data_IF_243149845376
#
_entry.id   IF_243149845376
#
_cell.length_a   1.000
_cell.length_b   1.000
_cell.length_c   1.000
_cell.angle_alpha   90.00
_cell.angle_beta   90.00
_cell.angle_gamma   90.00
#
_symmetry.space_group_name_H-M   'P 1'
#
loop_
_entity.id
_entity.type
_entity.pdbx_description
1 polymer ?
#
# COMPACT_ATOMS: atom_id res chain seq x y z
N UNK A 1 -2.03 -7.82 -0.72
CA UNK A 1 -1.91 -8.33 -1.40
C UNK A 1 -2.03 -7.54 -2.64
N UNK A 2 -1.02 -7.20 -3.61
CA UNK A 2 -1.22 -6.18 -5.12
C UNK A 2 -1.62 -6.95 -6.11
N UNK A 3 -2.85 -6.13 -6.60
CA UNK A 3 -4.10 -6.60 -7.45
C UNK A 3 -3.83 -5.46 -8.64
N UNK A 4 -3.94 -6.14 -9.81
CA UNK A 4 -3.80 -5.08 -11.18
C UNK A 4 -5.63 -4.78 -11.39
N UNK A 5 -5.94 -3.49 -11.31
CA UNK A 5 -7.24 -3.70 -12.31
C UNK A 5 -7.25 -2.98 -13.52
N UNK A 6 -7.56 -3.52 -14.40
CA UNK A 6 -7.71 -2.54 -15.91
C UNK A 6 -8.83 -2.39 -16.65
N UNK A 7 -9.81 -1.82 -15.40
CA UNK A 7 -11.17 -1.54 -16.40
C UNK A 7 -11.29 -0.05 -17.40
N UNK A 8 -11.60 0.16 -18.07
CA UNK A 8 -11.55 1.16 -18.99
C UNK A 8 -12.32 2.58 -18.18
N UNK A 9 -12.92 2.37 -17.55
CA UNK A 9 -13.90 3.28 -16.56
C UNK A 9 -13.71 3.62 -15.33
N UNK A 10 -12.71 3.75 -15.00
CA UNK A 10 -11.92 4.20 -13.76
C UNK A 10 -11.98 6.09 -14.01
N UNK A 11 -13.55 6.18 -14.21
CA UNK A 11 -14.01 7.60 -14.42
C UNK A 11 -14.47 8.26 -13.20
N UNK A 12 -14.20 9.39 -12.94
CA UNK A 12 -15.12 10.14 -11.72
C UNK A 12 -16.32 9.41 -11.09
N UNK A 13 -17.33 8.79 -12.01
CA UNK A 13 -18.64 7.60 -11.34
C UNK A 13 -17.70 6.68 -10.32
N UNK A 14 -16.47 5.98 -10.68
CA UNK A 14 -15.90 5.43 -9.65
C UNK A 14 -15.49 5.62 -8.51
N UNK A 15 -14.86 6.69 -8.72
CA UNK A 15 -14.31 7.80 -7.60
C UNK A 15 -15.14 7.70 -6.71
N UNK A 16 -16.93 8.43 -7.19
CA UNK A 16 -18.18 8.69 -6.09
C UNK A 16 -18.84 7.05 -6.01
N UNK A 17 -18.13 6.33 -6.40
CA UNK A 17 -19.07 4.91 -5.15
C UNK A 17 -18.28 4.24 -4.56
N UNK A 18 -16.60 4.47 -4.52
CA UNK A 18 -15.79 4.22 -3.55
C UNK A 18 -16.05 5.23 -2.40
N UNK A 19 -16.89 4.63 -1.51
CA UNK A 19 -17.40 5.49 -0.28
C UNK A 19 -16.06 5.55 0.02
N UNK A 20 -15.80 6.93 0.15
CA UNK A 20 -14.23 7.18 0.42
C UNK A 20 -13.66 7.49 2.14
N UNK A 21 -14.79 7.02 2.71
CA UNK A 21 -14.96 6.91 4.39
C UNK A 21 -14.11 5.23 4.36
N UNK A 22 -14.22 4.70 3.29
CA UNK A 22 -13.87 2.93 3.64
C UNK A 22 -12.30 3.10 2.83
N UNK A 23 -11.77 3.77 1.86
CA UNK A 23 -10.79 4.12 1.21
C UNK A 23 -9.62 4.57 0.42
N UNK A 24 -8.60 4.09 0.41
CA UNK A 24 -7.86 5.39 0.20
C UNK A 24 -7.26 5.19 -1.36
N UNK A 25 -7.28 6.44 -1.93
CA UNK A 25 -6.40 6.44 -2.98
C UNK A 25 -5.81 7.60 -3.24
N UNK A 26 -4.95 7.14 -4.21
CA UNK A 26 -3.06 7.80 -4.36
C UNK A 26 -3.26 7.80 -5.53
N UNK A 27 -3.53 9.59 -6.23
CA UNK A 27 -2.98 9.64 -7.48
C UNK A 27 -1.83 9.95 -7.71
N UNK A 28 -1.53 9.08 -9.26
CA UNK A 28 0.36 9.24 -9.47
C UNK A 28 0.66 10.07 -10.70
N UNK A 29 -0.43 10.76 -10.98
CA UNK A 29 -0.70 11.67 -12.61
C UNK A 29 -0.04 12.64 -12.15
N UNK A 30 0.00 13.27 -11.21
CA UNK A 30 0.91 14.72 -10.87
C UNK A 30 2.02 14.56 -10.50
N UNK A 31 2.35 13.30 -10.17
CA UNK A 31 4.06 12.96 -10.16
C UNK A 31 4.91 13.39 -10.96
N UNK A 32 6.13 13.86 -11.34
CA UNK A 32 7.11 14.37 -11.78
C UNK A 32 8.27 13.24 -12.05
N UNK A 33 8.94 13.11 -10.28
CA UNK A 33 10.06 12.69 -10.14
C UNK A 33 9.92 11.55 -9.52
N UNK A 34 10.88 10.76 -9.11
CA UNK A 34 10.61 9.39 -8.40
C UNK A 34 10.23 9.92 -6.66
N UNK A 35 11.15 10.89 -6.25
CA UNK A 35 11.05 11.30 -4.92
C UNK A 35 9.27 11.40 -4.45
N UNK A 36 8.85 12.03 -5.92
CA UNK A 36 7.45 12.42 -6.03
C UNK A 36 6.11 11.06 -5.55
N UNK A 37 6.57 10.16 -6.21
CA UNK A 37 6.03 8.77 -5.93
C UNK A 37 6.17 8.17 -4.70
N UNK A 38 7.50 8.62 -4.11
CA UNK A 38 7.82 7.70 -2.59
C UNK A 38 6.97 8.66 -1.98
N UNK A 39 7.00 10.17 -1.90
CA UNK A 39 6.91 11.08 -1.16
C UNK A 39 5.63 11.10 -0.79
N UNK A 40 4.52 11.01 -2.26
CA UNK A 40 3.11 10.85 -2.33
C UNK A 40 2.69 9.95 -1.42
N UNK A 41 2.94 8.47 -1.71
CA UNK A 41 2.32 6.97 -1.11
C UNK A 41 2.66 7.04 0.33
N UNK A 42 4.02 7.52 0.38
CA UNK A 42 4.64 7.34 2.66
C UNK A 42 3.65 8.47 3.07
N UNK A 43 2.96 9.81 2.44
CA UNK A 43 2.59 10.40 3.44
C UNK A 43 1.20 10.40 3.10
N UNK A 44 0.50 9.79 2.44
CA UNK A 44 -0.95 9.31 2.11
C UNK A 44 -1.30 7.58 3.20
N UNK A 45 -0.12 6.99 3.33
CA UNK A 45 -0.16 6.21 4.20
C UNK A 45 0.52 6.24 5.65
N UNK A 46 1.10 7.77 5.76
CA UNK A 46 1.57 7.39 6.86
C UNK A 46 0.76 7.12 8.26
N UNK A 47 0.97 6.19 8.92
CA UNK A 47 0.51 5.86 10.37
C UNK A 47 0.82 6.24 11.32
N UNK A 48 0.42 6.06 13.05
CA UNK A 48 0.31 6.64 14.13
C UNK A 48 2.23 6.47 14.17
N UNK A 49 3.03 5.51 14.00
CA UNK A 49 4.47 4.87 14.46
C UNK A 49 5.39 5.92 13.46
N UNK A 50 4.91 5.82 12.25
CA UNK A 50 5.88 6.42 11.17
C UNK A 50 6.26 7.70 11.08
N UNK A 51 7.72 7.58 11.42
CA UNK A 51 8.77 8.82 12.14
C UNK A 51 8.48 9.84 10.74
N UNK A 52 8.09 11.39 11.28
CA UNK A 52 8.09 12.30 9.96
C UNK A 52 9.44 12.57 9.19
N UNK A 53 10.56 11.93 9.71
CA UNK A 53 11.55 12.14 9.92
C UNK A 53 12.48 11.23 8.92
N UNK A 54 11.93 10.85 7.58
CA UNK A 54 12.46 10.31 6.80
C UNK A 54 11.37 10.01 5.58
N UNK A 55 10.08 10.20 5.49
CA UNK A 55 9.59 10.50 4.12
C UNK A 55 10.05 10.90 3.12
N UNK A 56 9.48 9.91 1.74
CA UNK A 56 9.53 10.08 0.28
C UNK A 56 11.49 10.53 0.21
N UNK A 57 12.27 9.85 0.97
CA UNK A 57 13.86 9.92 0.53
C UNK A 57 14.27 9.03 -0.20
N UNK A 58 13.55 7.78 0.05
CA UNK A 58 13.82 6.66 -0.58
C UNK A 58 12.95 5.05 -0.35
N UNK A 59 13.53 3.79 -1.25
CA UNK A 59 12.64 2.48 -0.94
C UNK A 59 12.49 2.03 0.13
N UNK A 60 13.44 2.14 1.17
CA UNK A 60 13.57 1.31 2.26
C UNK A 60 12.84 2.64 3.25
N UNK A 61 12.24 3.45 3.21
CA UNK A 61 11.59 4.63 4.27
C UNK A 61 10.17 4.15 3.30
N UNK A 62 10.03 4.06 2.21
CA UNK A 62 8.78 3.54 1.82
C UNK A 62 8.15 2.25 2.70
N UNK A 63 9.27 1.34 2.25
CA UNK A 63 8.93 -0.24 3.31
C UNK A 63 8.38 0.17 4.72
N UNK A 64 9.63 0.72 5.02
CA UNK A 64 8.90 1.09 6.59
C UNK A 64 7.86 1.98 6.62
N UNK A 65 7.56 2.23 6.49
CA UNK A 65 5.82 3.51 6.18
C UNK A 65 4.76 2.40 6.05
N UNK A 66 4.94 1.79 4.80
CA UNK A 66 3.68 0.68 4.19
C UNK A 66 4.00 -0.31 5.24
N UNK A 67 5.21 -0.39 5.96
CA UNK A 67 5.21 -1.65 7.23
C UNK A 67 4.38 -1.66 8.38
N UNK A 68 4.75 -0.13 8.90
CA UNK A 68 3.83 0.99 9.68
C UNK A 68 2.45 0.73 9.39
N UNK A 69 1.86 1.02 8.64
CA UNK A 69 1.01 1.60 7.94
C UNK A 69 -0.23 -0.03 7.92
N UNK A 70 0.47 -1.32 7.77
CA UNK A 70 0.14 -2.33 7.03
C UNK A 70 -0.27 -2.89 8.22
N UNK A 71 0.88 -3.07 9.28
CA UNK A 71 0.61 -3.24 10.93
C UNK A 71 -0.19 -2.95 11.60
N UNK A 72 -0.34 -1.94 11.61
CA UNK A 72 -1.35 -0.81 12.83
C UNK A 72 -2.43 -0.69 11.71
N UNK A 73 -2.88 -0.78 10.52
CA UNK A 73 -4.24 -1.02 9.87
C UNK A 73 -4.46 -2.55 9.18
N UNK A 74 -3.77 -3.15 10.23
CA UNK A 74 -4.57 -4.97 9.94
C UNK A 74 -5.53 -4.85 10.36
N UNK A 75 -6.45 -5.38 8.90
CA UNK A 75 -7.86 -5.48 9.39
C UNK A 75 -8.80 -4.37 9.82
N UNK A 76 -8.46 -3.25 9.64
CA UNK A 76 -9.18 -1.65 10.20
C UNK A 76 -9.19 -1.08 8.41
N UNK A 77 -10.41 -1.15 8.22
CA UNK A 77 -10.39 -1.66 6.69
C UNK A 77 -10.32 -0.38 5.80
N UNK A 78 -8.86 -0.09 5.15
CA UNK A 78 -9.18 0.57 3.36
C UNK A 78 -8.41 -0.01 2.76
N UNK A 79 -8.83 -0.31 1.84
CA UNK A 79 -8.22 -0.86 0.29
C UNK A 79 -7.47 0.58 -0.41
N UNK A 80 -6.83 -0.08 -0.87
CA UNK A 80 -5.58 1.37 -1.34
C UNK A 80 -5.79 1.02 -3.06
N UNK A 81 -6.00 2.04 -3.67
CA UNK A 81 -5.87 2.11 -4.96
C UNK A 81 -4.76 3.18 -5.42
N UNK A 82 -4.04 2.95 -6.44
CA UNK A 82 -3.10 3.52 -6.99
C UNK A 82 -3.20 4.39 -8.29
N UNK A 83 -3.75 5.17 -8.53
CA UNK A 83 -4.57 5.70 -10.13
C UNK A 83 -3.22 5.99 -10.50
N UNK A 84 -3.56 5.77 -11.79
CA UNK A 84 -2.22 6.87 -12.74
C UNK A 84 -1.00 5.17 -13.09
N UNK A 85 -0.79 4.24 -12.65
CA UNK A 85 0.08 3.47 -12.46
C UNK A 85 0.77 3.50 -14.02
N UNK A 86 -0.32 3.32 -15.06
CA UNK A 86 0.04 3.22 -16.37
C UNK A 86 1.11 4.65 -16.91
N UNK A 87 0.41 5.78 -16.53
CA UNK A 87 1.36 6.90 -16.49
C UNK A 87 2.84 6.59 -15.92
N UNK A 88 2.79 6.13 -14.77
CA UNK A 88 3.88 5.95 -14.34
C UNK A 88 4.89 5.26 -14.29
N UNK A 89 4.05 3.50 -15.11
CA UNK A 89 5.24 2.93 -15.93
C UNK A 89 5.56 3.08 -17.01
N UNK A 90 4.97 4.19 -17.99
CA UNK A 90 5.51 4.84 -19.35
C UNK A 90 6.49 5.76 -18.84
N UNK A 91 6.24 6.47 -17.76
CA UNK A 91 7.08 7.91 -17.64
C UNK A 91 8.71 7.10 -16.64
N UNK A 92 8.39 6.35 -15.97
CA UNK A 92 9.25 5.78 -15.23
C UNK A 92 9.68 4.45 -15.00
N UNK A 93 9.57 3.58 -15.76
CA UNK A 93 9.64 2.25 -16.34
C UNK A 93 10.18 1.23 -15.68
N UNK A 94 11.95 1.85 -15.31
CA UNK A 94 12.65 0.88 -13.80
C UNK A 94 12.24 0.86 -12.87
N UNK A 95 11.75 2.40 -12.53
CA UNK A 95 11.54 2.90 -11.15
C UNK A 95 10.03 2.34 -10.43
N UNK A 96 8.98 2.60 -11.27
CA UNK A 96 7.56 1.75 -11.50
C UNK A 96 7.81 -0.05 -10.79
N UNK A 97 8.93 -0.88 -11.37
CA UNK A 97 8.88 -2.32 -11.43
C UNK A 97 9.68 -1.99 -9.79
N UNK A 98 10.76 -1.19 -9.57
CA UNK A 98 11.23 -1.57 -8.15
C UNK A 98 10.29 -1.03 -6.85
N UNK A 99 9.38 0.32 -7.51
CA UNK A 99 8.72 0.61 -6.38
C UNK A 99 7.43 -0.82 -5.89
N UNK A 100 7.14 -1.56 -6.83
CA UNK A 100 5.95 -2.50 -7.22
C UNK A 100 6.49 -3.79 -6.38
N UNK A 101 8.06 -4.14 -6.30
CA UNK A 101 8.41 -5.08 -5.69
C UNK A 101 8.97 -4.37 -4.29
N UNK A 102 9.16 -2.98 -3.88
CA UNK A 102 9.12 -2.59 -2.85
C UNK A 102 7.72 -3.16 -1.81
N UNK A 103 6.72 -2.74 -2.26
CA UNK A 103 5.38 -2.84 -1.74
C UNK A 103 5.21 -4.25 -1.56
N UNK A 104 5.03 -5.32 -2.73
CA UNK A 104 5.16 -6.67 -2.14
C UNK A 104 6.32 -7.28 -1.46
N UNK A 105 7.08 -6.73 -1.20
CA UNK A 105 8.31 -7.15 -0.17
C UNK A 105 8.20 -7.11 0.92
N UNK A 106 7.68 -5.52 1.39
CA UNK A 106 6.65 -4.97 2.57
C UNK A 106 5.44 -5.50 3.00
N UNK A 107 4.96 -6.13 2.29
CA UNK A 107 3.61 -7.03 2.31
C UNK A 107 3.86 -8.55 2.86
N UNK A 108 4.83 -9.10 2.10
CA UNK A 108 5.44 -10.47 2.79
C UNK A 108 6.08 -10.44 4.31
N UNK A 109 7.00 -9.34 4.21
CA UNK A 109 7.58 -8.51 5.73
C UNK A 109 6.70 -9.03 6.63
N UNK A 110 5.93 -8.27 6.58
CA UNK A 110 4.77 -7.77 7.56
C UNK A 110 3.77 -9.23 7.95
N UNK A 111 3.44 -9.86 7.16
CA UNK A 111 2.74 -11.37 7.41
C UNK A 111 3.78 -12.10 7.86
N UNK A 112 5.25 -11.86 7.76
CA UNK A 112 6.63 -12.79 8.15
C UNK A 112 6.68 -12.58 9.50
N UNK A 113 6.52 -10.89 10.27
CA UNK A 113 6.43 -10.36 11.21
C UNK A 113 5.24 -10.95 12.15
N UNK A 114 4.18 -10.39 11.97
CA UNK A 114 2.77 -10.78 12.70
C UNK A 114 3.38 -12.47 12.83
N UNK A 115 3.98 -13.71 11.65
CA UNK A 115 4.12 -14.69 12.49
C UNK A 115 4.61 -14.82 13.16
N UNK A 116 5.94 -14.35 13.42
CA UNK A 116 6.89 -14.24 14.22
C UNK A 116 6.81 -14.01 15.62
N UNK A 117 5.88 -12.82 16.21
CA UNK A 117 5.23 -12.18 16.85
C UNK A 117 4.72 -13.63 17.39
N UNK A 118 3.40 -14.47 16.62
CA UNK A 118 2.84 -15.20 17.37
C UNK A 118 3.86 -16.39 17.36
N UNK A 119 4.60 -16.77 16.96
CA UNK A 119 5.33 -17.95 17.37
C UNK A 119 6.13 -17.69 18.74
N UNK A 120 6.81 -16.03 18.96
CA UNK A 120 7.36 -15.84 20.34
C UNK A 120 6.20 -15.65 21.64
N UNK A 121 5.21 -15.82 21.13
CA UNK A 121 3.70 -16.07 22.03
C UNK A 121 3.50 -14.72 22.49
N UNK A 122 4.01 -13.57 21.61
CA UNK A 122 3.81 -11.87 22.56
C UNK A 122 2.19 -11.23 21.98
N UNK A 123 1.47 -12.43 20.83
CA UNK A 123 0.22 -12.26 20.27
C UNK A 123 -0.28 -13.34 19.66
N UNK A 124 -1.91 -14.07 19.56
CA UNK A 124 -2.07 -15.14 19.57
C UNK A 124 -2.48 -14.63 17.77
N UNK A 125 -2.88 -15.79 17.19
CA UNK A 125 -3.29 -16.07 15.58
C UNK A 125 -4.77 -15.15 15.92
N UNK A 126 -5.45 -15.42 17.02
CA UNK A 126 -7.14 -14.83 16.84
C UNK A 126 -6.55 -12.86 17.12
N UNK A 127 -5.90 -12.89 18.31
CA UNK A 127 -5.53 -10.85 18.37
C UNK A 127 -4.69 -10.75 16.81
N UNK A 128 -3.70 -11.34 16.27
CA UNK A 128 -3.53 -10.81 14.80
C UNK A 128 -4.57 -11.04 13.58
N UNK A 129 -5.43 -11.64 14.14
CA UNK A 129 -6.63 -12.00 12.95
C UNK A 129 -5.72 -12.30 11.42
N UNK A 130 -4.83 -13.43 11.74
CA UNK A 130 -4.03 -13.16 10.61
C UNK A 130 -4.56 -14.43 9.67
N UNK A 131 -5.68 -15.08 9.96
CA UNK A 131 -6.15 -16.20 9.12
C UNK A 131 -7.33 -15.69 8.35
N UNK A 132 -7.77 -14.54 8.13
CA UNK A 132 -8.55 -13.56 7.59
C UNK A 132 -7.78 -13.14 6.88
N UNK A 133 -6.64 -12.60 7.56
CA UNK A 133 -5.77 -11.06 6.08
C UNK A 133 -4.89 -12.27 5.19
N UNK A 134 -4.98 -13.51 5.31
CA UNK A 134 -4.54 -14.78 4.60
C UNK A 134 -5.64 -15.36 3.64
N UNK A 135 -7.11 -15.24 4.28
CA UNK A 135 -8.19 -15.57 3.20
C UNK A 135 -8.52 -14.48 2.13
N UNK A 136 -8.49 -13.37 2.77
CA UNK A 136 -9.24 -12.32 2.13
C UNK A 136 -8.73 -11.33 1.55
N UNK A 137 -7.50 -11.21 1.49
CA UNK A 137 -5.93 -10.65 1.83
C UNK A 137 -6.15 -9.07 1.56
N UNK A 138 -6.79 -8.81 2.91
CA UNK A 138 -7.12 -7.32 3.07
C UNK A 138 -5.87 -6.74 3.65
N UNK A 139 -5.58 -5.11 3.73
CA UNK A 139 -5.85 -4.44 2.96
C UNK A 139 -5.55 -4.72 1.10
N UNK A 140 -6.28 -4.66 0.55
CA UNK A 140 -5.27 -4.93 -1.30
C UNK A 140 -5.18 -3.49 -1.67
N UNK A 141 -4.19 -4.00 -2.47
CA UNK A 141 -3.31 -2.48 -3.20
C UNK A 141 -3.80 -2.99 -4.78
N UNK A 142 -4.40 -1.53 -5.55
CA UNK A 142 -5.08 -1.69 -6.62
C UNK A 142 -4.08 -1.27 -7.48
N UNK A 143 -3.68 -1.86 -8.49
CA UNK A 143 -2.93 -0.53 -9.34
C UNK A 143 -3.59 -0.38 -10.73
N UNK A 144 -3.76 0.65 -10.99
CA UNK A 144 -4.95 1.28 -12.29
C UNK A 144 -4.49 1.57 -12.87
N UNK A 145 -4.78 0.97 -14.00
CA UNK A 145 -3.89 0.63 -15.53
C UNK A 145 -4.77 2.11 -16.28
N UNK A 146 -5.23 2.68 -15.87
CA UNK A 146 -6.04 3.66 -17.36
C UNK A 146 -5.12 4.41 -17.59
#
# INVERSE_FOLDING_TARGET
MICFWNDYDWDSAYQNQLDIDTNIIIDLRECSSEEDFILLITTTLSASFSTKQGLGKNLDALSDVVSDYLNENWLQWKDVYLVGWKYFIEKHPVFSQKLLNALNNTYLKSISSMLMMINWGDITFKEAHLLEALTDSKPKMFLILN
#
